data_IF_398440360232
#
_entry.id   IF_398440360232
#
_cell.length_a   1.000
_cell.length_b   1.000
_cell.length_c   1.000
_cell.angle_alpha   90.00
_cell.angle_beta   90.00
_cell.angle_gamma   90.00
#
_symmetry.space_group_name_H-M   'P 1'
#
loop_
_entity.id
_entity.type
_entity.pdbx_description
1 polymer ?
#
# COMPACT_ATOMS: atom_id res chain seq x y z
N UNK A 1 13.37 -4.39 -19.38
CA UNK A 1 12.91 -3.00 -18.34
C UNK A 1 11.31 -3.42 -17.84
N UNK A 2 10.26 -2.91 -18.90
CA UNK A 2 8.92 -2.78 -19.27
C UNK A 2 8.44 -3.77 -17.77
N UNK A 3 8.96 -4.95 -17.97
CA UNK A 3 7.99 -6.20 -16.95
C UNK A 3 8.35 -6.00 -15.22
N UNK A 4 9.37 -5.72 -15.16
CA UNK A 4 10.20 -5.08 -13.81
C UNK A 4 9.24 -4.17 -13.58
N UNK A 5 9.17 -3.00 -14.30
CA UNK A 5 8.39 -1.45 -14.39
C UNK A 5 6.56 -2.14 -13.69
N UNK A 6 6.12 -3.11 -15.07
CA UNK A 6 5.10 -3.46 -14.60
C UNK A 6 4.86 -4.26 -13.11
N UNK A 7 5.82 -4.71 -12.80
CA UNK A 7 5.58 -5.27 -11.35
C UNK A 7 5.82 -4.64 -10.56
N UNK A 8 6.68 -3.73 -10.13
CA UNK A 8 6.53 -2.81 -9.84
C UNK A 8 5.76 -1.63 -9.35
N UNK A 9 4.56 -1.74 -10.29
CA UNK A 9 3.49 -0.66 -10.54
C UNK A 9 2.73 -1.48 -9.76
N UNK A 10 2.57 -3.06 -9.98
CA UNK A 10 1.14 -2.99 -9.57
C UNK A 10 1.18 -3.36 -8.08
N UNK A 11 2.71 -3.82 -7.59
CA UNK A 11 2.72 -3.88 -6.27
C UNK A 11 2.72 -2.82 -5.45
N UNK A 12 2.95 -1.63 -5.90
CA UNK A 12 2.80 -0.57 -5.12
C UNK A 12 1.75 -0.04 -5.38
N UNK A 13 0.74 -0.07 -6.64
CA UNK A 13 -0.52 0.54 -6.72
C UNK A 13 -1.64 -0.63 -5.80
N UNK A 14 -1.33 -1.30 -5.57
CA UNK A 14 -2.24 -2.50 -4.25
C UNK A 14 -1.92 -1.81 -3.32
N UNK A 15 -0.53 -1.37 -2.94
CA UNK A 15 -0.51 -1.14 -1.60
C UNK A 15 -0.51 0.98 -1.55
N UNK A 16 -1.10 1.41 -2.34
CA UNK A 16 -2.39 2.71 -2.12
C UNK A 16 -3.58 2.31 -2.09
N UNK A 17 -4.14 1.07 -2.75
CA UNK A 17 -5.39 0.93 -2.39
C UNK A 17 -5.05 0.72 -0.76
N UNK A 18 -4.06 -0.13 -0.46
CA UNK A 18 -4.45 -0.48 1.21
C UNK A 18 -4.31 0.70 2.08
N UNK A 19 -3.41 2.01 1.51
CA UNK A 19 -3.60 2.89 2.20
C UNK A 19 -4.71 3.70 2.38
N UNK A 20 -5.55 3.60 0.98
CA UNK A 20 -7.12 4.75 1.57
C UNK A 20 -7.74 4.14 1.92
N UNK A 21 -8.06 2.49 1.89
CA UNK A 21 -8.55 1.85 3.04
C UNK A 21 -8.52 2.21 4.03
N UNK A 22 -7.00 1.89 4.39
CA UNK A 22 -6.38 2.35 6.12
C UNK A 22 -6.81 4.09 6.77
N UNK A 23 -6.54 4.72 5.79
CA UNK A 23 -6.98 6.31 6.24
C UNK A 23 -8.66 6.54 5.96
N UNK A 24 -9.34 5.48 5.23
CA UNK A 24 -10.80 5.75 5.44
C UNK A 24 -11.45 4.96 6.80
N UNK A 25 -10.80 3.93 7.17
CA UNK A 25 -11.33 3.54 8.43
C UNK A 25 -10.68 3.98 9.89
N UNK A 26 -9.96 4.82 9.64
CA UNK A 26 -9.43 5.72 10.76
C UNK A 26 -10.03 6.95 10.77
N UNK A 27 -10.43 7.56 10.11
CA UNK A 27 -11.54 8.83 9.40
C UNK A 27 -10.41 9.86 9.13
N UNK A 28 -9.42 9.40 8.56
CA UNK A 28 -8.70 10.46 7.83
C UNK A 28 -8.71 11.12 6.40
N UNK A 29 -8.61 12.12 6.07
CA UNK A 29 -8.55 12.41 5.00
C UNK A 29 -7.55 11.93 3.98
N UNK A 30 -8.51 11.39 2.12
CA UNK A 30 -7.21 10.29 1.47
C UNK A 30 -5.93 10.87 1.51
N UNK A 31 -5.08 10.10 0.91
CA UNK A 31 -3.80 10.14 1.05
C UNK A 31 -3.70 11.44 0.17
N UNK A 32 -2.54 12.62 0.48
CA UNK A 32 -2.10 13.61 -0.40
C UNK A 32 -1.30 13.76 -1.40
N UNK A 33 -0.80 14.32 -2.30
CA UNK A 33 0.04 14.64 -3.11
C UNK A 33 1.34 14.21 -2.89
N UNK A 34 2.12 12.93 -4.12
CA UNK A 34 2.74 12.24 -3.84
C UNK A 34 4.07 13.60 -3.79
N UNK A 35 4.81 12.67 -2.32
CA UNK A 35 6.00 13.80 -1.95
C UNK A 35 7.44 12.80 -2.09
N UNK A 36 8.57 13.60 -2.37
CA UNK A 36 9.70 13.03 -1.47
C UNK A 36 9.86 12.10 -0.57
N UNK A 37 10.12 11.40 -0.61
CA UNK A 37 10.16 9.88 0.55
C UNK A 37 11.16 10.82 1.79
N UNK A 38 10.82 10.88 2.97
CA UNK A 38 11.54 11.32 3.95
C UNK A 38 11.47 10.00 5.05
N UNK A 39 12.58 10.00 5.76
CA UNK A 39 12.41 9.18 7.41
C UNK A 39 12.22 9.82 8.47
N UNK A 40 10.62 9.73 8.79
CA UNK A 40 10.76 10.58 10.27
C UNK A 40 11.65 10.59 11.24
N UNK A 41 12.49 11.38 12.50
CA UNK A 41 13.19 11.16 13.39
C UNK A 41 12.54 10.88 14.55
N UNK A 42 13.02 9.83 15.59
CA UNK A 42 12.32 9.47 16.58
C UNK A 42 11.63 10.69 17.36
N UNK A 43 12.36 12.07 17.09
CA UNK A 43 11.82 13.30 17.76
C UNK A 43 10.45 13.55 17.26
N UNK A 44 10.58 13.61 15.77
CA UNK A 44 9.25 14.08 15.13
C UNK A 44 8.12 13.17 15.18
N UNK A 45 8.19 11.53 15.59
CA UNK A 45 7.62 10.95 16.07
C UNK A 45 6.98 11.30 17.15
N UNK A 46 7.67 11.61 18.36
CA UNK A 46 7.49 11.41 19.56
C UNK A 46 6.83 12.76 19.74
N UNK A 47 7.25 14.05 19.39
CA UNK A 47 6.61 15.22 19.03
C UNK A 47 4.78 15.63 18.55
N UNK A 48 4.97 14.44 17.79
CA UNK A 48 3.52 14.59 17.08
C UNK A 48 2.22 14.86 18.37
N UNK A 49 1.32 16.02 18.43
CA UNK A 49 0.59 16.13 19.32
C UNK A 49 -0.84 15.80 18.75
N UNK A 50 -1.09 15.36 17.44
CA UNK A 50 -2.93 15.10 17.13
C UNK A 50 -2.33 13.36 16.56
N UNK A 51 -2.83 12.81 16.56
CA UNK A 51 -3.07 11.21 16.40
C UNK A 51 -2.97 11.09 14.51
N UNK A 52 -3.26 11.88 14.10
CA UNK A 52 -3.54 12.20 12.53
C UNK A 52 -2.04 12.53 12.28
N UNK A 53 -1.14 13.25 12.46
CA UNK A 53 0.12 14.13 12.21
C UNK A 53 1.24 12.83 12.79
N UNK A 54 0.62 12.38 13.84
CA UNK A 54 1.38 10.58 13.79
C UNK A 54 1.17 9.78 13.37
N UNK A 55 0.32 9.42 12.63
CA UNK A 55 -0.20 8.31 11.44
C UNK A 55 0.63 9.07 10.32
N UNK A 56 0.62 10.32 9.73
CA UNK A 56 1.46 10.38 9.03
C UNK A 56 2.65 11.28 8.29
N UNK A 57 3.20 10.67 9.86
CA UNK A 57 4.53 9.97 9.73
C UNK A 57 5.04 8.90 9.74
N UNK A 58 4.61 8.35 10.33
CA UNK A 58 4.09 6.79 10.18
C UNK A 58 3.81 5.67 9.25
N UNK A 59 2.99 6.55 8.33
CA UNK A 59 2.25 6.26 7.40
C UNK A 59 3.07 5.41 6.49
N UNK A 60 3.10 3.90 6.07
CA UNK A 60 3.46 3.58 5.05
C UNK A 60 4.04 3.54 3.58
N UNK A 61 5.40 4.01 3.43
CA UNK A 61 5.90 4.88 2.17
C UNK A 61 6.62 3.64 1.92
N UNK A 62 6.70 4.14 0.26
CA UNK A 62 7.45 3.03 -0.28
C UNK A 62 8.99 4.20 -1.03
N UNK A 63 9.73 3.62 -0.23
CA UNK A 63 11.30 3.88 -1.57
C UNK A 63 11.08 3.70 -3.12
N UNK A 64 9.84 2.71 -3.67
CA UNK A 64 9.76 2.66 -4.87
C UNK A 64 8.87 4.11 -5.23
N UNK A 65 7.88 3.95 -4.44
CA UNK A 65 6.83 4.95 -4.51
C UNK A 65 7.00 6.79 -3.94
N UNK A 66 8.38 7.27 -4.81
CA UNK A 66 8.52 8.95 -4.38
C UNK A 66 8.86 9.01 -5.63
N UNK A 67 9.21 10.82 -5.77
CA UNK A 67 9.37 11.61 -6.78
C UNK A 67 10.88 11.79 -7.75
N UNK A 68 11.91 10.97 -6.32
CA UNK A 68 12.85 10.87 -6.81
C UNK A 68 13.45 9.09 -7.78
N UNK A 69 12.37 8.69 -7.55
CA UNK A 69 12.41 7.05 -8.02
C UNK A 69 12.47 6.59 -9.42
N UNK A 70 13.45 6.25 -9.93
CA UNK A 70 13.48 5.90 -11.56
C UNK A 70 12.20 4.90 -11.94
N UNK A 71 11.60 4.19 -11.24
CA UNK A 71 10.45 2.85 -10.97
C UNK A 71 9.31 3.74 -10.68
N UNK A 72 8.97 5.46 -10.38
CA UNK A 72 7.94 6.10 -10.00
C UNK A 72 7.73 7.19 -11.01
N UNK A 73 6.35 6.42 -11.71
CA UNK A 73 5.86 7.79 -12.78
C UNK A 73 3.84 7.88 -12.01
N UNK A 74 4.29 8.67 -11.49
CA UNK A 74 2.56 9.68 -10.73
C UNK A 74 1.58 9.11 -11.77
N UNK A 75 1.51 9.36 -13.10
CA UNK A 75 0.44 9.19 -13.99
C UNK A 75 0.31 8.00 -14.61
N UNK A 76 0.95 6.27 -13.93
CA UNK A 76 0.84 4.99 -13.79
C UNK A 76 -0.21 4.74 -12.50
N UNK A 77 -0.42 5.59 -11.84
CA UNK A 77 -0.89 5.05 -10.45
C UNK A 77 -2.59 4.50 -10.78
N UNK A 78 -3.20 6.18 -11.45
CA UNK A 78 -4.64 5.86 -11.44
C UNK A 78 -5.01 4.68 -12.36
N UNK A 79 -4.71 5.02 -13.76
CA UNK A 79 -5.19 3.88 -14.40
C UNK A 79 -4.35 2.12 -14.14
N UNK A 80 -3.05 1.98 -13.04
CA UNK A 80 -3.16 1.04 -12.20
C UNK A 80 -4.53 0.53 -11.32
N UNK A 81 -4.66 1.40 -10.44
CA UNK A 81 -5.41 1.56 -9.24
C UNK A 81 -6.99 0.96 -9.61
N UNK A 82 -7.43 1.29 -11.16
CA UNK A 82 -8.58 1.24 -11.86
C UNK A 82 -8.47 -0.54 -12.60
N UNK A 83 -7.46 -0.37 -12.53
CA UNK A 83 -7.13 -2.15 -13.42
C UNK A 83 -7.45 -3.03 -12.24
N UNK A 84 -6.54 -2.69 -11.02
CA UNK A 84 -6.80 -3.77 -9.85
C UNK A 84 -8.27 -3.62 -9.43
N UNK A 85 -8.89 -2.82 -9.35
CA UNK A 85 -10.05 -2.52 -8.61
C UNK A 85 -11.24 -3.07 -10.05
N UNK A 86 -11.21 -2.84 -10.94
CA UNK A 86 -11.42 -4.10 -11.69
C UNK A 86 -11.26 -6.18 -11.88
N UNK A 87 -10.38 -6.03 -12.07
CA UNK A 87 -9.61 -7.50 -12.09
C UNK A 87 -9.92 -7.99 -10.98
N UNK A 88 -9.29 -7.48 -9.72
CA UNK A 88 -9.13 -7.77 -8.61
C UNK A 88 -9.43 -7.37 -7.05
N UNK A 89 -10.86 -7.01 -7.60
CA UNK A 89 -11.80 -6.19 -6.36
C UNK A 89 -11.58 -6.85 -4.83
N UNK A 90 -11.35 -7.89 -4.77
CA UNK A 90 -10.61 -8.62 -3.39
C UNK A 90 -9.99 -7.77 -2.90
N UNK A 91 -8.69 -7.07 -3.22
CA UNK A 91 -7.87 -6.42 -2.60
C UNK A 91 -8.17 -5.55 -2.11
N UNK A 92 -8.84 -4.89 -2.53
CA UNK A 92 -9.62 -3.71 -1.37
C UNK A 92 -10.61 -4.64 -0.40
N UNK A 93 -11.17 -5.34 -0.60
CA UNK A 93 -12.25 -6.25 -0.05
C UNK A 93 -11.35 -6.58 1.98
N UNK A 94 -9.99 -7.43 0.97
CA UNK A 94 -9.20 -8.27 1.78
C UNK A 94 -8.57 -6.90 3.17
N UNK A 95 -8.32 -5.77 2.24
CA UNK A 95 -7.80 -4.56 3.56
C UNK A 95 -8.81 -4.11 4.11
N UNK A 96 -10.23 -3.63 3.47
CA UNK A 96 -11.24 -3.24 4.42
C UNK A 96 -11.25 -3.97 5.07
N UNK A 97 -11.56 -5.62 5.34
CA UNK A 97 -11.98 -6.71 6.26
C UNK A 97 -10.75 -6.79 7.18
N UNK A 98 -9.41 -6.47 6.88
CA UNK A 98 -8.53 -6.66 8.18
C UNK A 98 -8.53 -5.23 8.89
N UNK A 99 -8.85 -4.11 8.62
CA UNK A 99 -8.96 -2.70 9.28
C UNK A 99 -10.22 -2.53 10.11
N UNK A 100 -10.90 -3.56 9.76
CA UNK A 100 -12.66 -3.45 10.22
C UNK A 100 -12.34 -4.30 11.53
N UNK A 101 -12.04 -5.90 10.89
CA UNK A 101 -11.57 -6.64 12.23
C UNK A 101 -10.64 -6.25 13.59
N UNK A 102 -9.71 -5.33 13.08
CA UNK A 102 -8.55 -4.55 14.08
C UNK A 102 -9.95 -4.07 14.39
N UNK A 103 -10.93 -3.08 14.15
CA UNK A 103 -11.14 -1.89 14.48
C UNK A 103 -12.65 -2.50 15.38
N UNK A 104 -12.76 -3.26 14.99
CA UNK A 104 -14.09 -3.99 15.88
C UNK A 104 -13.50 -5.06 17.31
N UNK A 105 -12.12 -5.22 17.27
CA UNK A 105 -11.78 -5.80 18.44
C UNK A 105 -11.58 -4.40 19.46
N UNK A 106 -11.24 -3.46 19.21
CA UNK A 106 -11.27 -2.02 20.48
C UNK A 106 -12.88 -1.35 20.47
N UNK A 107 -12.30 -0.86 21.24
CA UNK A 107 -13.19 0.13 22.29
C UNK A 107 -13.66 1.60 21.31
N UNK A 108 -15.11 2.35 21.68
CA UNK A 108 -15.16 3.05 20.91
C UNK A 108 -14.29 4.53 21.11
N UNK A 109 -13.59 4.47 21.87
CA UNK A 109 -12.42 5.68 22.08
C UNK A 109 -10.95 5.53 21.42
N UNK A 110 -11.13 4.40 20.48
CA UNK A 110 -9.80 3.98 19.71
C UNK A 110 -9.21 4.64 18.71
N UNK A 111 -9.66 5.72 17.91
CA UNK A 111 -9.35 6.58 16.93
C UNK A 111 -7.66 7.48 17.67
N UNK A 112 -7.89 8.04 18.93
CA UNK A 112 -6.81 8.65 19.84
C UNK A 112 -5.62 7.63 20.48
N UNK A 113 -5.85 6.74 20.36
CA UNK A 113 -4.45 5.73 20.83
C UNK A 113 -3.59 5.38 19.56
N UNK A 114 -2.30 5.95 19.97
CA UNK A 114 -0.92 5.38 18.87
C UNK A 114 -1.40 4.05 18.98
N UNK A 115 -1.57 3.61 19.93
CA UNK A 115 -1.15 1.82 20.13
C UNK A 115 -1.79 0.76 18.58
N UNK A 116 -2.89 1.89 18.58
CA UNK A 116 -4.16 1.57 17.64
C UNK A 116 -3.82 1.60 16.26
N UNK A 117 -3.35 2.65 15.92
CA UNK A 117 -2.60 3.46 15.02
C UNK A 117 -1.21 2.19 14.16
N UNK A 118 -0.53 1.71 15.74
CA UNK A 118 0.28 0.98 15.35
C UNK A 118 0.11 -0.43 14.71
N UNK A 119 -0.79 -0.99 15.29
CA UNK A 119 -1.87 -2.17 15.37
C UNK A 119 -2.36 -2.08 13.52
N UNK A 120 -2.83 -1.37 13.14
CA UNK A 120 -3.35 -0.82 11.92
C UNK A 120 -2.24 -0.61 11.09
N UNK A 121 -1.33 -0.11 11.29
CA UNK A 121 -0.49 -0.37 10.41
C UNK A 121 0.49 -1.81 10.43
N UNK A 122 0.94 -2.42 11.20
CA UNK A 122 1.10 -3.42 10.94
C UNK A 122 0.35 -4.58 10.66
N UNK A 123 -1.22 -4.32 10.44
CA UNK A 123 -1.94 -5.01 9.69
C UNK A 123 -1.88 -4.46 8.29
N UNK A 124 -1.53 -3.68 7.62
CA UNK A 124 -1.04 -3.23 6.19
C UNK A 124 -0.10 -4.08 6.05
N UNK A 125 1.20 -4.05 6.63
CA UNK A 125 1.86 -4.42 6.13
C UNK A 125 2.15 -5.69 6.17
N UNK A 126 2.05 -6.58 7.13
CA UNK A 126 1.55 -8.06 7.29
C UNK A 126 0.26 -7.95 5.41
N UNK A 127 -0.27 -7.80 5.48
CA UNK A 127 -1.32 -7.64 4.28
C UNK A 127 -0.94 -7.44 3.24
N UNK A 128 -0.62 -6.35 2.68
CA UNK A 128 0.31 -5.68 1.57
C UNK A 128 1.56 -6.70 1.31
N UNK A 129 2.30 -7.72 2.52
CA UNK A 129 3.18 -8.55 2.04
C UNK A 129 2.19 -9.87 1.26
N UNK A 130 1.89 -9.98 2.05
CA UNK A 130 0.84 -11.26 1.29
C UNK A 130 0.43 -10.90 -0.28
N UNK A 131 -0.46 -9.79 -0.35
CA UNK A 131 -0.80 -9.25 -1.46
C UNK A 131 0.40 -8.88 -2.53
N UNK A 132 1.24 -8.77 -2.54
CA UNK A 132 2.71 -8.73 -3.14
C UNK A 132 3.14 -9.81 -3.29
N UNK A 133 3.43 -11.03 -2.24
CA UNK A 133 3.66 -12.13 -2.72
C UNK A 133 2.80 -13.06 -4.08
N UNK A 134 1.60 -12.84 -3.45
CA UNK A 134 0.42 -13.68 -4.89
C UNK A 134 0.69 -12.66 -5.86
N UNK A 135 0.75 -11.21 -6.29
CA UNK A 135 1.44 -10.76 -7.47
C UNK A 135 2.30 -11.22 -7.94
N UNK A 136 3.64 -11.42 -6.93
CA UNK A 136 4.99 -12.20 -8.08
C UNK A 136 4.77 -12.93 -8.24
N UNK A 137 3.86 -13.98 -7.35
CA UNK A 137 4.11 -14.82 -7.95
C UNK A 137 2.76 -15.21 -9.21
N UNK A 138 1.90 -14.68 -9.26
CA UNK A 138 1.00 -14.60 -10.45
C UNK A 138 2.18 -14.46 -11.90
N UNK A 139 2.94 -13.00 -12.06
CA UNK A 139 4.08 -13.00 -12.74
C UNK A 139 5.42 -13.90 -13.07
N UNK A 140 5.51 -14.56 -12.19
CA UNK A 140 6.43 -15.70 -12.51
C UNK A 140 5.58 -16.79 -13.20
N UNK A 141 4.68 -17.14 -12.96
CA UNK A 141 3.93 -17.95 -13.47
C UNK A 141 3.66 -18.29 -14.70
N UNK A 142 3.25 -16.80 -15.48
CA UNK A 142 3.22 -16.15 -16.66
C UNK A 142 4.17 -15.89 -17.23
N UNK A 143 5.46 -15.79 -17.03
CA UNK A 143 6.61 -15.65 -17.57
C UNK A 143 7.06 -17.35 -17.44
N UNK A 144 7.16 -17.82 -16.67
CA UNK A 144 7.28 -19.46 -17.02
C UNK A 144 6.18 -20.24 -18.78
N UNK A 145 4.89 -19.67 -17.98
CA UNK A 145 4.16 -20.12 -19.44
C UNK A 145 4.34 -19.47 -20.56
N UNK A 146 4.61 -18.32 -20.83
CA UNK A 146 5.40 -18.00 -22.22
C UNK A 146 6.31 -18.46 -22.82
N UNK A 147 7.29 -18.51 -21.71
CA UNK A 147 8.46 -19.08 -22.06
C UNK A 147 8.37 -20.88 -22.49
N UNK A 148 7.50 -21.71 -21.71
CA UNK A 148 7.01 -22.57 -22.37
C UNK A 148 6.62 -22.50 -23.82
N UNK A 149 5.68 -21.45 -24.09
CA UNK A 149 5.41 -21.22 -25.32
C UNK A 149 6.15 -20.89 -26.50
N UNK A 150 7.45 -20.50 -26.17
CA UNK A 150 8.68 -19.73 -27.11
C UNK A 150 8.25 -18.40 -27.49
N UNK A 151 7.30 -17.76 -26.56
CA UNK A 151 6.70 -16.49 -27.00
C UNK A 151 7.51 -15.57 -26.27
N UNK A 152 8.15 -15.90 -24.92
CA UNK A 152 9.27 -14.55 -24.64
C UNK A 152 10.21 -14.42 -25.62
N UNK A 153 10.06 -12.97 -26.03
CA UNK A 153 10.90 -12.21 -27.04
C UNK A 153 11.98 -11.09 -26.00
N UNK A 154 13.15 -11.38 -26.23
CA UNK A 154 14.43 -10.89 -25.36
C UNK A 154 13.83 -9.49 -25.50
#
# INVERSE_FOLDING_TARGET
MARIFNVNLMSEAQAVIGIEELRAVLGFAPPRNWTNYKEPSREEIAAASKIEEYYELREPRSKMRNLNSTLFFEKNFPPAIAFLDMRISAIRTIYRLKFEDIRRRHDPKWITDRKIVDRMLEGFRTTSLCIDRAIQQMFLRNSLCLALKGMLHN
#
